data_IF_899804054384
#
_entry.id   IF_899804054384
#
_cell.length_a   1.000
_cell.length_b   1.000
_cell.length_c   1.000
_cell.angle_alpha   90.00
_cell.angle_beta   90.00
_cell.angle_gamma   90.00
#
_symmetry.space_group_name_H-M   'P 1'
#
loop_
_entity.id
_entity.type
_entity.pdbx_description
1 polymer ?
#
# COMPACT_ATOMS: atom_id res chain seq x y z
N UNK A 1 -7.11 10.40 -0.59
CA UNK A 1 -5.82 9.91 -0.49
C UNK A 1 -4.77 10.58 -0.93
N UNK A 2 -5.00 12.24 -1.14
CA UNK A 2 -3.92 13.00 -1.71
C UNK A 2 -2.39 12.90 -0.50
N UNK A 3 -2.97 13.17 0.47
CA UNK A 3 -1.94 13.13 1.21
C UNK A 3 -0.60 12.36 1.28
N UNK A 4 -0.86 11.40 0.69
CA UNK A 4 0.21 10.18 0.33
C UNK A 4 1.06 10.11 -0.57
N UNK A 5 0.80 11.45 -1.16
CA UNK A 5 1.48 11.59 -2.41
C UNK A 5 2.05 13.28 -2.16
N UNK A 6 1.58 14.05 -0.74
CA UNK A 6 2.58 15.27 -0.51
C UNK A 6 3.04 15.03 0.95
N UNK A 7 2.91 13.81 1.58
CA UNK A 7 3.39 13.69 2.84
C UNK A 7 4.84 12.66 3.07
N UNK A 8 4.58 12.13 1.99
CA UNK A 8 5.59 10.81 1.77
C UNK A 8 6.48 10.56 0.49
N UNK A 9 7.30 9.80 -0.10
CA UNK A 9 7.97 10.01 -1.26
C UNK A 9 7.31 8.75 -1.51
N UNK A 10 5.91 8.47 -1.60
CA UNK A 10 5.34 7.29 -2.32
C UNK A 10 4.84 8.06 -3.73
N UNK A 11 5.32 7.12 -5.19
CA UNK A 11 5.21 8.09 -6.28
C UNK A 11 3.76 8.04 -6.64
N UNK A 12 2.82 6.70 -6.62
CA UNK A 12 1.60 6.69 -6.34
C UNK A 12 0.63 5.89 -5.38
N UNK A 13 -0.78 6.03 -6.07
CA UNK A 13 -1.50 5.29 -4.50
C UNK A 13 -1.34 4.07 -4.96
N UNK A 14 -1.08 3.21 -5.76
CA UNK A 14 -0.44 2.00 -5.86
C UNK A 14 0.72 1.28 -5.26
N UNK A 15 1.78 2.72 -5.38
CA UNK A 15 3.33 2.52 -4.46
C UNK A 15 2.73 2.46 -3.18
N UNK A 16 1.86 3.47 -2.77
CA UNK A 16 2.20 3.69 -1.16
C UNK A 16 0.77 2.15 -0.67
N UNK A 17 -0.12 1.97 -1.02
CA UNK A 17 -1.17 0.55 -1.35
C UNK A 17 0.04 -0.40 -0.89
N UNK A 18 0.75 -0.76 -2.19
CA UNK A 18 1.79 -1.82 -1.45
C UNK A 18 2.76 -2.08 -0.26
N UNK A 19 3.61 -0.63 -0.04
CA UNK A 19 4.00 -0.43 0.87
C UNK A 19 3.53 -0.69 2.27
N UNK A 20 2.39 -0.26 2.38
CA UNK A 20 1.33 -0.71 3.35
C UNK A 20 1.25 -2.09 3.60
N UNK A 21 0.55 -2.72 2.91
CA UNK A 21 0.55 -3.92 3.11
C UNK A 21 1.81 -4.93 3.28
N UNK A 22 2.83 -4.34 2.87
CA UNK A 22 3.99 -5.09 2.95
C UNK A 22 4.70 -5.16 4.26
N UNK A 23 4.42 -4.04 4.69
CA UNK A 23 4.97 -3.48 5.96
C UNK A 23 4.07 -3.72 7.31
N UNK A 24 3.19 -4.77 7.03
CA UNK A 24 1.86 -4.35 8.12
C UNK A 24 2.10 -6.01 8.85
N UNK A 25 2.46 -5.53 10.31
CA UNK A 25 2.54 -6.91 11.28
C UNK A 25 1.73 -8.00 10.82
N UNK A 26 2.52 -9.27 10.61
CA UNK A 26 1.68 -10.33 10.64
C UNK A 26 1.54 -10.55 9.04
N UNK A 27 1.69 -9.35 8.07
CA UNK A 27 1.21 -9.83 6.84
C UNK A 27 2.94 -10.41 6.16
N UNK A 28 2.58 -11.63 5.89
CA UNK A 28 4.15 -12.52 5.08
C UNK A 28 4.50 -12.48 3.65
N UNK A 29 3.30 -12.30 3.34
CA UNK A 29 2.92 -12.49 1.70
C UNK A 29 1.93 -11.63 1.24
N UNK A 30 2.44 -10.84 0.18
CA UNK A 30 1.61 -9.82 -0.36
C UNK A 30 1.02 -10.67 -1.76
N UNK A 31 -0.36 -10.48 -2.64
CA UNK A 31 -0.57 -10.65 -3.67
C UNK A 31 -0.55 -9.77 -4.86
N UNK A 32 -0.24 -9.78 -5.49
CA UNK A 32 -0.57 -9.00 -6.72
C UNK A 32 -0.82 -9.35 -7.91
N UNK A 33 -2.11 -8.84 -8.30
CA UNK A 33 -2.92 -9.34 -9.38
C UNK A 33 -2.11 -8.42 -11.08
N UNK A 34 -1.72 -8.32 -11.67
CA UNK A 34 -2.31 -7.79 -13.40
C UNK A 34 -1.98 -8.50 -14.32
N UNK A 35 -2.89 -8.14 -15.49
CA UNK A 35 -2.40 -8.65 -16.64
C UNK A 35 -1.50 -7.71 -17.93
N UNK A 36 -1.32 -6.96 -16.70
CA UNK A 36 0.37 -5.77 -17.58
C UNK A 36 1.45 -6.25 -17.16
N UNK A 37 2.29 -6.50 -17.78
CA UNK A 37 3.99 -6.55 -17.45
C UNK A 37 4.54 -5.53 -16.88
N UNK A 38 4.39 -4.43 -17.36
CA UNK A 38 4.68 -2.81 -16.73
C UNK A 38 4.65 -2.90 -15.60
N UNK A 39 3.22 -2.99 -15.02
CA UNK A 39 2.69 -2.60 -14.18
C UNK A 39 2.94 -3.98 -12.68
N UNK A 40 3.36 -5.45 -13.27
CA UNK A 40 4.04 -6.31 -12.44
C UNK A 40 5.51 -6.12 -11.92
N UNK A 41 6.41 -5.08 -13.06
CA UNK A 41 7.46 -4.55 -13.15
C UNK A 41 7.04 -3.41 -11.75
N UNK A 42 6.16 -2.48 -11.87
CA UNK A 42 5.95 -0.94 -11.02
C UNK A 42 5.51 -2.01 -8.97
N UNK A 43 5.07 -2.85 -9.71
CA UNK A 43 4.57 -3.26 -8.17
C UNK A 43 5.65 -3.87 -7.67
N UNK A 44 6.46 -4.87 -8.02
CA UNK A 44 7.49 -5.57 -7.58
C UNK A 44 8.52 -4.53 -6.86
N UNK A 45 8.67 -3.13 -7.66
CA UNK A 45 9.84 -1.88 -7.39
C UNK A 45 9.14 -1.43 -5.99
N UNK A 46 8.28 -1.25 -5.97
CA UNK A 46 7.41 -0.34 -5.23
C UNK A 46 7.57 -1.23 -3.75
N UNK A 47 6.78 -3.36 -3.98
CA UNK A 47 7.30 -4.12 -2.59
C UNK A 47 8.76 -4.22 -2.55
N UNK A 48 9.54 -3.40 -3.11
CA UNK A 48 10.88 -3.33 -2.64
C UNK A 48 11.67 -1.79 -2.03
N UNK A 49 10.85 -1.14 -1.93
CA UNK A 49 11.21 0.42 -1.16
C UNK A 49 10.66 0.01 0.20
N UNK A 50 11.65 1.45 0.88
CA UNK A 50 11.26 1.15 2.49
C UNK A 50 9.90 1.19 2.95
N UNK A 51 9.44 1.56 4.13
CA UNK A 51 8.20 1.41 4.76
C UNK A 51 7.52 3.07 4.41
N UNK A 52 6.55 3.29 4.49
CA UNK A 52 5.71 4.66 4.42
C UNK A 52 6.26 5.28 6.01
N UNK A 53 6.78 6.57 6.06
CA UNK A 53 6.91 7.15 7.01
C UNK A 53 5.31 6.76 8.53
N UNK A 54 5.34 7.02 9.58
CA UNK A 54 4.63 6.15 10.07
C UNK A 54 3.69 7.49 10.69
N UNK A 55 3.80 8.60 10.62
CA UNK A 55 2.24 9.30 10.38
C UNK A 55 1.58 9.39 9.49
N UNK A 56 1.89 8.75 8.41
CA UNK A 56 1.03 8.55 6.94
C UNK A 56 0.34 7.42 7.42
N UNK A 57 1.07 6.04 7.78
CA UNK A 57 0.65 4.81 8.42
C UNK A 57 -0.64 4.79 9.37
N UNK A 58 -0.12 5.92 10.17
CA UNK A 58 -1.27 6.39 11.49
C UNK A 58 -2.75 6.78 10.51
N UNK A 59 -2.24 7.45 9.88
CA UNK A 59 -3.90 8.40 9.04
C UNK A 59 -4.45 7.76 8.49
N UNK A 60 -3.80 6.65 7.82
CA UNK A 60 -4.52 5.20 6.63
C UNK A 60 -5.47 4.97 7.59
N UNK A 61 -4.78 4.06 9.14
CA UNK A 61 -5.35 3.34 9.87
C UNK A 61 -6.28 3.90 10.22
N UNK A 62 -6.55 5.32 10.89
CA UNK A 62 -7.56 5.72 11.28
C UNK A 62 -8.73 6.46 10.05
N UNK A 63 -8.06 6.40 9.10
CA UNK A 63 -9.39 6.20 7.82
C UNK A 63 -10.11 5.39 7.59
N UNK A 64 -9.42 3.89 7.63
CA UNK A 64 -9.92 2.86 7.46
C UNK A 64 -10.28 2.10 8.48
N UNK A 65 -9.78 2.81 9.82
CA UNK A 65 -10.42 1.71 11.30
C UNK A 65 -12.20 1.14 11.33
N UNK A 66 -13.20 1.49 10.50
CA UNK A 66 -14.08 1.21 10.49
C UNK A 66 -14.52 0.46 9.03
N UNK A 67 -13.66 0.22 8.41
CA UNK A 67 -13.87 -0.86 7.42
C UNK A 67 -14.13 -2.25 7.99
N UNK A 68 -15.57 -3.17 8.18
CA UNK A 68 -16.06 -4.42 8.33
C UNK A 68 -16.69 -5.02 7.11
N UNK A 69 -17.05 -4.31 6.55
CA UNK A 69 -17.24 -5.28 5.06
C UNK A 69 -16.08 -6.06 4.41
N UNK A 70 -16.20 -7.46 4.28
CA UNK A 70 -15.24 -7.97 3.61
C UNK A 70 -16.30 -8.46 2.68
N UNK A 71 -16.16 -7.83 1.01
CA UNK A 71 -16.77 -8.06 -0.26
C UNK A 71 -15.33 -9.07 -0.83
N UNK A 72 -15.85 -10.04 -1.42
CA UNK A 72 -14.46 -11.14 -2.25
C UNK A 72 -15.08 -12.94 -2.52
N UNK A 73 -16.29 -13.09 -2.18
CA UNK A 73 -16.70 -14.44 -2.40
C UNK A 73 -16.89 -14.46 -3.80
#
# INVERSE_FOLDING_TARGET
LGFLLTESDATSIVDAAYRFCRYEPGVHVVLSGTGNPDHLRANIESLSRPPLPDAVVQKLRHIFRNANAVTGQ
#
